data_IF_761473580046
#
_entry.id   IF_761473580046
#
_cell.length_a   1.000
_cell.length_b   1.000
_cell.length_c   1.000
_cell.angle_alpha   90.00
_cell.angle_beta   90.00
_cell.angle_gamma   90.00
#
_symmetry.space_group_name_H-M   'P 1'
#
loop_
_entity.id
_entity.type
_entity.pdbx_description
1 polymer ?
#
# COMPACT_ATOMS: atom_id res chain seq x y z
N UNK A 1 11.54 1.64 -27.88
CA UNK A 1 12.46 2.34 -29.00
C UNK A 1 13.34 3.66 -28.51
N UNK A 2 12.78 4.38 -27.82
CA UNK A 2 13.35 5.81 -26.93
C UNK A 2 14.66 4.76 -26.05
N UNK A 3 14.10 4.47 -25.39
CA UNK A 3 15.09 3.97 -23.92
C UNK A 3 16.26 3.29 -24.23
N UNK A 4 15.79 2.69 -25.29
CA UNK A 4 17.30 1.45 -25.64
C UNK A 4 18.52 2.99 -26.34
N UNK A 5 17.78 3.55 -27.40
CA UNK A 5 18.62 4.90 -27.50
C UNK A 5 19.73 5.38 -26.72
N UNK A 6 18.57 5.97 -25.73
CA UNK A 6 19.02 6.99 -24.67
C UNK A 6 20.45 5.69 -23.80
N UNK A 7 20.57 4.47 -23.85
CA UNK A 7 21.68 3.58 -23.34
C UNK A 7 22.45 3.57 -24.45
N UNK A 8 22.16 3.10 -25.85
CA UNK A 8 23.26 2.70 -26.76
C UNK A 8 24.32 4.26 -27.07
N UNK A 9 23.20 4.96 -26.59
CA UNK A 9 24.20 6.50 -26.85
C UNK A 9 24.78 7.42 -25.07
N UNK A 10 24.57 6.13 -24.57
CA UNK A 10 25.61 6.83 -23.48
C UNK A 10 24.95 8.14 -22.34
N UNK A 11 23.49 8.63 -23.20
CA UNK A 11 23.11 9.65 -22.43
C UNK A 11 21.51 9.16 -21.99
N UNK A 12 21.02 8.45 -20.59
CA UNK A 12 20.10 8.37 -19.98
C UNK A 12 20.20 9.42 -18.71
N UNK A 13 18.60 9.90 -19.31
CA UNK A 13 17.98 10.63 -18.39
C UNK A 13 17.59 10.03 -16.90
N UNK A 14 17.22 11.17 -15.91
CA UNK A 14 16.32 10.53 -15.05
C UNK A 14 14.70 9.91 -15.31
N UNK A 15 14.62 9.25 -14.43
CA UNK A 15 13.69 7.87 -15.23
C UNK A 15 12.67 7.34 -13.84
N UNK A 16 11.83 7.46 -14.14
CA UNK A 16 10.67 6.27 -12.96
C UNK A 16 10.15 5.27 -13.73
N UNK A 17 10.31 4.10 -13.46
CA UNK A 17 9.66 2.75 -13.76
C UNK A 17 8.07 2.54 -12.72
N UNK A 18 7.35 2.67 -13.51
CA UNK A 18 6.08 2.17 -13.18
C UNK A 18 5.73 0.69 -13.83
N UNK A 19 5.08 -0.15 -12.78
CA UNK A 19 4.85 -1.10 -13.10
C UNK A 19 4.51 -2.09 -12.37
N UNK A 20 3.68 -3.35 -12.45
CA UNK A 20 3.98 -4.32 -11.27
C UNK A 20 4.94 -4.77 -10.71
N UNK A 21 4.93 -5.58 -10.16
CA UNK A 21 5.92 -6.22 -9.01
C UNK A 21 6.74 -7.80 -10.09
N UNK A 22 7.73 -7.84 -9.65
CA UNK A 22 8.17 -8.79 -10.81
C UNK A 22 8.41 -8.86 -12.12
N UNK A 23 8.15 -7.62 -12.64
CA UNK A 23 8.15 -7.68 -14.13
C UNK A 23 9.87 -6.71 -14.52
N UNK A 24 10.73 -6.26 -13.71
CA UNK A 24 12.21 -6.36 -13.30
C UNK A 24 12.71 -5.11 -13.51
N UNK A 25 12.03 -4.44 -13.10
CA UNK A 25 12.72 -2.67 -12.64
C UNK A 25 14.15 -2.82 -12.23
N UNK A 26 14.29 -3.16 -11.06
CA UNK A 26 15.80 -3.21 -10.24
C UNK A 26 16.67 -4.22 -11.80
N UNK A 27 16.16 -5.19 -12.01
CA UNK A 27 17.25 -5.60 -13.25
C UNK A 27 17.64 -4.80 -14.03
N UNK A 28 16.32 -4.04 -14.73
CA UNK A 28 16.64 -3.37 -15.61
C UNK A 28 17.33 -1.96 -15.62
N UNK A 29 17.29 -1.24 -14.32
CA UNK A 29 17.90 -0.14 -13.76
C UNK A 29 19.70 -1.03 -13.99
N UNK A 30 20.14 -1.95 -13.48
CA UNK A 30 21.78 -2.74 -12.95
C UNK A 30 21.77 -3.01 -14.38
N UNK A 31 21.19 -3.34 -15.36
CA UNK A 31 21.52 -3.19 -16.80
C UNK A 31 22.34 -2.04 -17.49
N UNK A 32 21.00 -0.81 -17.33
CA UNK A 32 21.51 0.45 -18.00
C UNK A 32 22.85 1.04 -16.93
N UNK A 33 22.91 0.63 -15.62
CA UNK A 33 24.36 0.84 -15.29
C UNK A 33 25.53 0.66 -15.93
N UNK A 34 24.98 -1.02 -15.80
CA UNK A 34 26.08 -1.73 -16.55
C UNK A 34 26.83 -1.13 -18.04
N UNK A 35 25.29 -1.50 -18.91
CA UNK A 35 25.87 -0.44 -20.31
C UNK A 35 26.66 0.81 -20.25
N UNK A 36 26.13 1.70 -19.23
CA UNK A 36 26.35 2.81 -19.38
C UNK A 36 27.90 3.25 -18.77
N UNK A 37 28.48 2.21 -18.32
CA UNK A 37 29.44 2.04 -17.31
C UNK A 37 29.33 3.10 -16.11
N UNK A 38 28.59 3.34 -15.66
CA UNK A 38 28.27 4.08 -14.37
C UNK A 38 28.21 3.88 -13.06
N UNK A 39 29.16 4.30 -12.10
CA UNK A 39 29.07 3.50 -10.63
C UNK A 39 26.62 3.31 -10.24
N UNK A 40 26.72 2.49 -9.37
CA UNK A 40 25.59 2.19 -9.27
C UNK A 40 24.81 2.07 -8.04
N UNK A 41 24.15 3.22 -7.39
CA UNK A 41 23.79 2.99 -5.81
C UNK A 41 22.36 2.57 -6.34
N UNK A 42 22.38 1.72 -4.57
CA UNK A 42 20.40 1.19 -4.80
C UNK A 42 19.76 1.40 -3.31
N UNK A 43 19.13 2.03 -3.24
CA UNK A 43 18.46 2.37 -1.71
C UNK A 43 16.88 2.19 -2.12
N UNK A 44 16.50 1.50 -0.70
CA UNK A 44 15.17 0.77 -1.14
C UNK A 44 14.55 1.38 0.15
N UNK A 45 13.32 2.55 -0.54
CA UNK A 45 12.67 3.40 0.26
C UNK A 45 11.79 3.22 1.45
N UNK A 46 12.08 1.64 1.73
CA UNK A 46 11.21 1.10 3.31
C UNK A 46 12.48 0.92 4.27
N UNK A 47 13.78 0.88 3.38
CA UNK A 47 14.50 0.59 4.42
C UNK A 47 15.58 1.37 4.55
N UNK A 48 15.52 2.75 3.61
CA UNK A 48 16.43 3.87 3.56
C UNK A 48 16.08 5.15 4.10
N UNK A 49 16.56 6.15 5.11
CA UNK A 49 16.49 7.09 5.43
C UNK A 49 16.90 7.98 4.92
N UNK A 50 16.75 9.53 5.82
CA UNK A 50 17.80 10.87 4.89
C UNK A 50 18.70 10.30 5.36
N UNK A 51 19.76 10.03 5.93
CA UNK A 51 20.97 9.78 6.36
C UNK A 51 21.83 8.96 5.12
N UNK A 52 21.29 7.79 4.70
CA UNK A 52 21.85 7.11 3.64
C UNK A 52 21.62 7.75 2.25
N UNK A 53 20.46 8.26 2.16
CA UNK A 53 20.50 9.19 0.77
C UNK A 53 21.45 10.44 1.18
N UNK A 54 21.78 11.25 2.37
CA UNK A 54 23.35 12.04 2.49
C UNK A 54 24.41 11.31 1.83
N UNK A 55 24.31 10.16 2.68
CA UNK A 55 26.15 9.55 1.94
C UNK A 55 25.77 9.20 0.63
N UNK A 56 24.66 8.65 0.18
CA UNK A 56 25.18 8.57 -1.28
C UNK A 56 25.49 10.08 -2.28
N UNK A 57 24.59 10.92 -1.70
CA UNK A 57 25.17 12.27 -2.37
C UNK A 57 26.79 13.11 -1.84
N UNK A 58 26.87 12.68 -0.97
CA UNK A 58 28.33 12.63 -0.28
C UNK A 58 29.63 12.16 -1.49
N UNK A 59 29.08 10.85 -1.72
CA UNK A 59 29.93 9.71 -2.45
C UNK A 59 29.74 10.17 -3.94
N UNK A 60 28.52 10.66 -4.57
CA UNK A 60 28.11 11.07 -5.89
C UNK A 60 29.51 12.07 -5.74
N UNK A 61 29.35 13.30 -4.78
CA UNK A 61 30.31 14.73 -5.01
C UNK A 61 31.73 14.22 -5.27
N UNK A 62 32.26 13.14 -5.13
CA UNK A 62 33.67 12.41 -5.52
C UNK A 62 33.77 11.69 -6.25
N UNK A 63 32.59 11.31 -7.50
CA UNK A 63 32.44 10.16 -8.25
C UNK A 63 33.40 11.23 -9.71
N UNK A 64 33.98 10.33 -10.31
CA UNK A 64 34.46 11.02 -11.65
C UNK A 64 33.15 11.54 -13.10
N UNK A 65 31.98 10.53 -12.72
CA UNK A 65 31.03 10.72 -13.36
C UNK A 65 30.00 10.72 -12.74
N UNK A 66 28.90 11.51 -12.99
CA UNK A 66 27.62 10.86 -12.77
C UNK A 66 26.93 9.56 -12.50
N UNK A 67 27.02 9.22 -11.14
CA UNK A 67 26.05 7.68 -10.70
C UNK A 67 24.58 7.85 -11.17
N UNK A 68 24.38 6.60 -10.95
CA UNK A 68 23.21 6.21 -11.23
C UNK A 68 22.23 5.91 -9.71
N UNK A 69 21.92 6.19 -8.99
CA UNK A 69 21.08 6.28 -7.94
C UNK A 69 19.60 6.03 -7.97
N UNK A 70 19.12 4.37 -7.85
CA UNK A 70 18.36 3.33 -7.96
C UNK A 70 17.93 3.61 -6.64
N UNK A 71 16.09 3.93 -6.55
CA UNK A 71 15.76 4.23 -5.19
C UNK A 71 14.14 2.96 -5.89
N UNK A 72 14.10 1.85 -5.21
CA UNK A 72 13.33 0.90 -4.92
C UNK A 72 12.17 1.11 -3.68
N UNK A 73 10.78 1.39 -4.81
CA UNK A 73 9.38 1.88 -3.91
C UNK A 73 9.21 3.29 -3.72
N UNK A 74 9.95 4.13 -4.79
CA UNK A 74 10.23 5.58 -4.35
C UNK A 74 8.99 6.50 -3.63
N UNK A 75 7.97 5.75 -4.06
CA UNK A 75 6.36 6.11 -3.22
C UNK A 75 6.25 6.54 -1.91
N UNK A 76 7.13 5.65 -1.27
CA UNK A 76 7.10 5.08 0.15
C UNK A 76 7.91 6.13 0.63
N UNK A 77 9.17 7.28 0.28
CA UNK A 77 9.53 8.30 0.30
C UNK A 77 8.68 9.39 1.03
N UNK A 78 8.96 9.92 2.06
CA UNK A 78 8.32 10.94 2.67
C UNK A 78 8.65 12.26 1.60
N UNK A 79 7.55 13.71 1.35
CA UNK A 79 7.55 14.67 0.68
C UNK A 79 9.08 15.40 0.98
N UNK A 80 9.69 15.66 2.08
CA UNK A 80 11.06 16.05 2.49
C UNK A 80 12.09 15.34 1.93
N UNK A 81 12.34 14.11 2.06
CA UNK A 81 13.25 12.88 0.98
C UNK A 81 13.19 13.16 -0.53
N UNK A 82 11.87 13.34 -1.27
CA UNK A 82 11.80 13.35 -2.52
C UNK A 82 12.41 14.85 -3.08
N UNK A 83 11.84 15.88 -2.27
CA UNK A 83 12.64 17.28 -2.57
C UNK A 83 14.31 17.15 -2.13
N UNK A 84 14.67 16.13 -1.30
CA UNK A 84 15.90 16.14 -1.62
C UNK A 84 16.87 15.48 -2.49
N UNK A 85 16.51 14.69 -3.08
CA UNK A 85 16.39 13.81 -4.12
C UNK A 85 16.26 15.10 -5.61
N UNK A 86 15.57 15.95 -5.89
CA UNK A 86 14.84 16.78 -6.11
C UNK A 86 16.27 17.72 -6.38
N UNK A 87 16.56 18.08 -5.74
CA UNK A 87 17.86 18.78 -5.55
C UNK A 87 18.94 18.12 -5.93
N UNK A 88 19.47 16.70 -6.00
CA UNK A 88 20.30 15.96 -6.56
C UNK A 88 20.05 15.69 -8.26
N UNK A 89 19.46 15.79 -8.43
CA UNK A 89 18.91 15.61 -10.05
C UNK A 89 19.01 17.03 -10.55
N UNK A 90 18.43 18.29 -10.03
CA UNK A 90 18.55 19.45 -11.05
C UNK A 90 19.88 20.10 -10.75
N UNK A 91 20.52 19.46 -9.77
CA UNK A 91 22.11 19.80 -9.89
C UNK A 91 23.34 18.61 -10.71
N UNK A 92 22.41 17.86 -11.50
CA UNK A 92 23.15 17.24 -12.37
C UNK A 92 24.19 15.87 -10.76
N UNK A 93 23.90 15.44 -10.14
CA UNK A 93 24.52 15.10 -9.26
C UNK A 93 24.29 13.72 -9.11
N UNK A 94 23.22 13.06 -9.20
CA UNK A 94 23.12 11.61 -10.05
C UNK A 94 22.12 11.81 -10.85
N UNK A 95 22.19 10.77 -11.88
CA UNK A 95 20.74 9.59 -12.42
C UNK A 95 19.83 9.38 -11.58
N UNK A 96 18.71 9.93 -11.56
CA UNK A 96 18.21 9.16 -11.08
C UNK A 96 16.82 8.31 -11.95
N UNK A 97 16.69 6.56 -11.34
CA UNK A 97 16.18 5.71 -11.29
C UNK A 97 14.98 5.09 -10.33
N UNK A 98 14.03 5.72 -10.35
CA UNK A 98 12.87 5.75 -9.46
C UNK A 98 11.73 4.26 -10.22
N UNK A 99 11.91 2.98 -8.99
CA UNK A 99 10.97 2.24 -9.34
C UNK A 99 9.32 2.57 -8.33
N UNK A 100 8.77 2.06 -8.84
CA UNK A 100 7.40 1.96 -8.32
C UNK A 100 6.27 0.87 -8.30
N UNK A 101 5.60 0.19 -7.56
CA UNK A 101 4.32 -0.05 -7.92
C UNK A 101 2.69 0.71 -8.36
N UNK A 102 2.82 1.88 -7.57
CA UNK A 102 1.70 2.93 -7.60
C UNK A 102 1.99 3.85 -8.31
N UNK A 103 0.98 4.37 -8.54
CA UNK A 103 0.59 5.62 -10.08
C UNK A 103 1.46 7.00 -9.38
N UNK A 104 2.70 6.94 -10.13
CA UNK A 104 3.43 8.06 -9.57
C UNK A 104 3.35 9.53 -10.23
N UNK A 105 1.85 9.27 -10.66
CA UNK A 105 0.82 11.10 -10.56
C UNK A 105 0.73 11.46 -8.91
N UNK A 106 0.15 10.36 -8.40
CA UNK A 106 -0.13 10.60 -7.02
C UNK A 106 0.85 10.70 -5.80
N UNK A 107 2.04 9.61 -6.13
CA UNK A 107 2.93 9.71 -5.11
C UNK A 107 4.44 9.89 -5.24
N UNK A 108 4.50 10.79 -6.66
CA UNK A 108 5.98 11.16 -6.82
C UNK A 108 5.55 12.97 -6.86
N UNK A 109 6.19 13.80 -6.44
CA UNK A 109 6.22 15.21 -5.95
C UNK A 109 6.25 15.69 -7.80
N UNK A 110 5.51 16.55 -7.88
CA UNK A 110 5.73 17.59 -9.25
C UNK A 110 6.37 17.78 -9.91
N UNK A 111 7.25 18.37 -9.20
CA UNK A 111 8.84 18.63 -9.57
C UNK A 111 9.37 17.79 -9.69
N UNK A 112 9.75 16.84 -9.27
CA UNK A 112 10.71 15.38 -9.09
C UNK A 112 10.21 14.54 -10.65
N UNK A 113 8.91 14.60 -10.63
CA UNK A 113 8.37 13.73 -11.85
C UNK A 113 8.38 14.49 -13.13
N UNK A 114 8.48 16.31 -13.09
CA UNK A 114 8.77 17.12 -14.74
C UNK A 114 9.79 16.78 -14.82
N UNK A 115 10.90 15.97 -13.91
CA UNK A 115 12.27 15.93 -14.47
C UNK A 115 12.78 14.44 -14.46
N UNK A 116 11.82 13.70 -14.55
CA UNK A 116 12.13 12.07 -14.93
C UNK A 116 11.28 11.87 -16.43
N UNK A 117 11.56 11.08 -16.94
CA UNK A 117 10.62 10.43 -17.90
C UNK A 117 10.18 8.80 -17.24
N UNK A 118 9.11 9.03 -17.37
CA UNK A 118 8.08 8.38 -16.98
C UNK A 118 7.94 6.61 -17.90
N UNK A 119 8.36 5.63 -17.71
CA UNK A 119 8.26 4.63 -18.30
C UNK A 119 7.47 3.26 -17.91
N UNK A 120 6.00 3.13 -18.29
CA UNK A 120 5.49 2.25 -17.52
C UNK A 120 5.61 0.21 -18.35
N UNK A 121 6.16 -0.03 -17.34
CA UNK A 121 6.19 -1.56 -17.72
C UNK A 121 5.11 -2.65 -17.63
N UNK A 122 4.73 -3.16 -18.31
CA UNK A 122 3.67 -4.61 -18.24
C UNK A 122 4.31 -5.28 -17.71
N UNK A 123 3.01 -5.93 -17.39
CA UNK A 123 3.24 -7.97 -16.58
C UNK A 123 4.05 -8.67 -18.17
N UNK A 124 4.76 -9.48 -17.76
CA UNK A 124 5.40 -10.19 -18.82
C UNK A 124 4.42 -10.98 -19.28
N UNK A 125 4.48 -11.13 -21.08
CA UNK A 125 3.45 -12.56 -21.45
C UNK A 125 3.95 -13.75 -21.15
N UNK A 126 3.57 -14.44 -21.87
CA UNK A 126 3.53 -16.04 -21.46
C UNK A 126 4.83 -16.39 -22.43
N UNK A 127 5.14 -15.40 -23.46
CA UNK A 127 6.35 -15.44 -24.50
C UNK A 127 7.60 -15.48 -23.14
N UNK A 128 7.54 -14.13 -23.19
CA UNK A 128 9.06 -13.72 -22.10
C UNK A 128 9.02 -14.83 -20.60
N UNK A 129 8.18 -14.98 -20.02
CA UNK A 129 8.01 -16.45 -19.41
C UNK A 129 8.73 -17.30 -19.37
N UNK A 130 8.20 -17.75 -20.87
CA UNK A 130 8.63 -19.31 -21.84
C UNK A 130 10.26 -18.91 -21.49
N UNK A 131 10.95 -17.53 -22.05
CA UNK A 131 12.14 -17.16 -22.18
C UNK A 131 12.71 -17.36 -21.00
N UNK A 132 12.42 -16.88 -19.72
CA UNK A 132 12.97 -16.87 -18.43
C UNK A 132 13.16 -18.34 -18.22
N UNK A 133 12.21 -19.52 -18.07
CA UNK A 133 12.09 -20.73 -18.16
C UNK A 133 13.71 -21.10 -18.65
N UNK A 134 13.69 -21.18 -20.17
CA UNK A 134 14.33 -21.58 -20.82
C UNK A 134 15.78 -21.41 -20.29
N UNK A 135 16.26 -20.06 -20.00
CA UNK A 135 17.12 -19.41 -19.55
C UNK A 135 17.74 -19.97 -18.34
N UNK A 136 16.63 -20.31 -17.50
CA UNK A 136 17.06 -20.66 -16.12
C UNK A 136 17.38 -22.08 -15.86
N UNK A 137 16.63 -22.83 -16.70
CA UNK A 137 17.14 -24.04 -16.71
C UNK A 137 18.21 -24.47 -16.52
N UNK A 138 19.31 -24.33 -17.72
CA UNK A 138 21.08 -24.49 -17.71
C UNK A 138 21.40 -23.90 -16.07
N UNK A 139 21.17 -23.65 -15.66
CA UNK A 139 21.30 -23.19 -14.13
C UNK A 139 21.42 -23.94 -13.10
N UNK A 140 19.91 -24.44 -13.40
CA UNK A 140 19.38 -25.14 -12.27
C UNK A 140 19.69 -26.70 -12.55
N UNK A 141 20.19 -26.84 -13.93
CA UNK A 141 21.09 -27.66 -14.58
C UNK A 141 22.25 -28.02 -13.74
N UNK A 142 23.25 -27.04 -13.79
CA UNK A 142 24.64 -27.23 -13.16
C UNK A 142 24.55 -27.09 -11.73
N UNK A 143 23.62 -26.35 -10.94
CA UNK A 143 23.07 -26.73 -9.54
C UNK A 143 22.93 -27.77 -8.78
N UNK A 144 22.31 -28.59 -9.80
CA UNK A 144 21.57 -29.66 -9.02
C UNK A 144 22.40 -31.21 -9.47
N UNK A 145 22.95 -30.83 -10.74
CA UNK A 145 24.14 -32.06 -11.20
C UNK A 145 23.35 -32.93 -12.13
N UNK A 146 21.63 -32.67 -12.48
CA UNK A 146 20.88 -33.33 -13.35
C UNK A 146 20.08 -32.53 -14.33
N UNK A 147 20.16 -33.61 -15.43
CA UNK A 147 19.28 -33.46 -16.33
C UNK A 147 18.30 -32.94 -16.02
N UNK A 148 17.30 -31.63 -16.75
CA UNK A 148 15.99 -31.23 -16.30
C UNK A 148 15.14 -31.37 -17.58
N UNK A 149 13.94 -32.40 -17.21
CA UNK A 149 12.82 -32.11 -18.41
C UNK A 149 11.69 -31.48 -17.87
N UNK A 150 11.32 -30.44 -18.51
CA UNK A 150 10.13 -29.80 -18.26
C UNK A 150 8.88 -30.25 -19.50
N UNK A 151 8.66 -31.24 -18.62
CA UNK A 151 6.89 -31.60 -20.01
C UNK A 151 6.20 -30.65 -20.11
N UNK A 152 5.74 -29.89 -19.10
CA UNK A 152 4.77 -29.21 -18.89
C UNK A 152 4.91 -27.48 -18.46
N UNK A 153 4.33 -26.55 -18.71
CA UNK A 153 4.72 -25.15 -18.40
C UNK A 153 3.63 -23.91 -17.45
N UNK A 154 2.70 -24.87 -17.95
CA UNK A 154 1.16 -24.23 -17.91
C UNK A 154 0.87 -23.89 -16.38
N UNK A 155 1.64 -24.55 -15.32
CA UNK A 155 1.30 -24.74 -14.14
C UNK A 155 2.45 -23.38 -13.33
N UNK A 156 3.60 -23.26 -13.90
CA UNK A 156 4.27 -22.12 -13.88
C UNK A 156 4.41 -21.06 -14.10
N UNK A 157 3.56 -20.85 -15.64
CA UNK A 157 3.02 -20.03 -16.07
C UNK A 157 1.52 -19.05 -15.21
N UNK A 158 0.62 -20.10 -15.05
CA UNK A 158 -0.35 -19.78 -13.83
C UNK A 158 -0.32 -18.85 -12.50
N UNK A 159 0.84 -19.82 -12.10
CA UNK A 159 1.59 -19.51 -10.44
C UNK A 159 2.25 -18.01 -10.34
N UNK A 160 2.64 -17.68 -11.68
CA UNK A 160 3.52 -16.46 -12.06
C UNK A 160 2.87 -15.93 -11.76
N UNK A 161 1.94 -15.57 -12.65
CA UNK A 161 0.70 -14.15 -13.25
C UNK A 161 1.55 -13.04 -13.81
N UNK A 162 2.49 -13.55 -14.77
CA UNK A 162 3.30 -12.28 -15.34
C UNK A 162 4.50 -11.61 -14.25
N UNK A 163 4.67 -12.57 -13.35
CA UNK A 163 5.60 -12.33 -12.52
C UNK A 163 7.09 -13.11 -12.51
N UNK A 164 8.26 -12.32 -13.31
CA UNK A 164 9.21 -13.28 -13.16
C UNK A 164 10.28 -13.93 -11.85
N UNK A 165 9.85 -13.05 -10.63
CA UNK A 165 10.38 -13.52 -9.55
C UNK A 165 9.38 -14.83 -9.23
N UNK A 166 8.28 -14.68 -9.13
CA UNK A 166 7.35 -15.74 -8.70
C UNK A 166 7.63 -16.85 -9.53
N UNK A 167 7.53 -16.73 -10.74
CA UNK A 167 8.45 -17.92 -11.32
C UNK A 167 9.82 -18.75 -11.57
N UNK A 168 10.78 -17.99 -10.94
CA UNK A 168 11.38 -18.28 -10.97
C UNK A 168 11.96 -19.10 -9.81
N UNK A 169 11.66 -18.24 -8.52
CA UNK A 169 11.71 -19.14 -7.27
C UNK A 169 10.51 -20.06 -7.16
N UNK A 170 9.43 -20.58 -8.33
CA UNK A 170 8.56 -21.43 -8.25
C UNK A 170 9.47 -22.59 -8.39
N UNK A 171 10.25 -22.30 -9.85
CA UNK A 171 10.89 -22.87 -10.85
C UNK A 171 11.93 -23.74 -9.72
N UNK A 172 13.15 -23.42 -9.16
CA UNK A 172 13.64 -23.27 -7.97
C UNK A 172 13.18 -24.39 -7.13
N UNK A 173 12.10 -24.00 -6.60
CA UNK A 173 11.97 -24.57 -5.40
C UNK A 173 11.43 -25.88 -5.86
N UNK A 174 10.69 -26.15 -7.09
CA UNK A 174 9.95 -27.33 -7.89
C UNK A 174 11.38 -28.24 -8.25
N UNK A 175 11.94 -27.88 -8.58
CA UNK A 175 13.79 -29.03 -9.00
C UNK A 175 13.63 -29.26 -8.07
N UNK A 176 14.48 -28.13 -6.82
CA UNK A 176 15.34 -28.46 -5.90
C UNK A 176 14.36 -29.63 -5.33
N UNK A 177 13.21 -29.65 -4.73
CA UNK A 177 12.56 -31.07 -4.09
C UNK A 177 12.59 -32.35 -5.14
N UNK A 178 12.00 -31.96 -6.47
CA UNK A 178 12.34 -32.85 -7.29
C UNK A 178 13.75 -33.73 -7.48
N UNK A 179 14.96 -33.08 -7.05
CA UNK A 179 16.17 -33.41 -7.12
C UNK A 179 16.06 -34.53 -5.67
N UNK A 180 15.91 -33.22 -4.15
CA UNK A 180 15.58 -34.28 -3.35
C UNK A 180 14.47 -35.60 -3.36
N UNK A 181 14.18 -35.63 -3.89
CA UNK A 181 13.17 -37.06 -3.87
C UNK A 181 13.11 -38.17 -4.46
N UNK A 182 14.22 -37.67 -5.72
CA UNK A 182 15.11 -38.82 -6.74
C UNK A 182 16.47 -38.42 -6.66
N UNK A 183 17.01 -38.61 -5.59
CA UNK A 183 18.69 -38.62 -5.25
C UNK A 183 19.31 -39.56 -6.73
N UNK A 184 18.90 -40.53 -6.92
CA UNK A 184 19.86 -41.47 -7.95
C UNK A 184 19.44 -41.60 -9.21
N UNK A 185 18.42 -40.48 -9.57
CA UNK A 185 17.86 -40.15 -10.96
C UNK A 185 19.11 -39.39 -11.70
N UNK A 186 19.57 -40.14 -13.00
CA UNK A 186 20.19 -38.73 -14.03
C UNK A 186 19.54 -37.41 -14.49
N UNK A 187 18.09 -37.78 -14.62
CA UNK A 187 17.44 -36.93 -15.33
C UNK A 187 15.84 -36.68 -14.70
N UNK A 188 15.41 -35.61 -13.99
CA UNK A 188 14.44 -35.05 -13.35
C UNK A 188 13.14 -34.84 -14.37
N UNK A 189 12.20 -35.24 -14.68
CA UNK A 189 10.87 -35.02 -15.36
C UNK A 189 10.36 -34.44 -13.99
N UNK A 190 9.70 -32.88 -15.26
CA UNK A 190 8.83 -32.22 -14.03
C UNK A 190 7.32 -31.83 -14.87
N UNK A 191 6.40 -32.35 -14.31
CA UNK A 191 5.07 -31.80 -14.85
C UNK A 191 4.12 -31.20 -14.25
N UNK A 192 2.93 -30.40 -14.73
CA UNK A 192 2.15 -29.70 -14.02
C UNK A 192 1.45 -30.70 -12.66
N UNK A 193 1.21 -31.84 -12.96
CA UNK A 193 1.10 -32.59 -11.78
C UNK A 193 1.95 -32.39 -10.35
N UNK A 194 3.24 -32.73 -10.86
CA UNK A 194 4.48 -32.64 -10.12
C UNK A 194 4.36 -31.15 -9.59
N UNK A 195 4.83 -29.95 -10.30
CA UNK A 195 4.47 -28.60 -9.85
C UNK A 195 3.59 -28.25 -8.98
N UNK A 196 2.19 -28.51 -9.33
CA UNK A 196 0.89 -27.80 -8.63
C UNK A 196 1.14 -28.82 -7.09
N UNK A 197 1.48 -30.36 -6.78
CA UNK A 197 1.56 -30.77 -5.73
C UNK A 197 2.71 -30.28 -4.96
N UNK A 198 3.79 -29.83 -5.40
CA UNK A 198 5.03 -29.41 -4.44
C UNK A 198 4.63 -27.99 -4.53
N UNK A 199 4.24 -26.99 -4.96
CA UNK A 199 3.81 -25.87 -4.53
C UNK A 199 2.85 -25.93 -3.91
N UNK A 200 2.14 -26.59 -3.88
CA UNK A 200 0.69 -26.64 -2.58
C UNK A 200 0.89 -26.73 -1.27
N UNK A 201 1.60 -27.77 -1.65
CA UNK A 201 2.81 -28.52 -0.29
C UNK A 201 3.45 -26.88 0.39
N UNK A 202 3.72 -26.03 -0.24
CA UNK A 202 4.51 -24.77 -0.31
C UNK A 202 3.92 -23.52 0.24
N UNK A 203 2.54 -23.45 -0.61
CA UNK A 203 2.21 -22.13 -1.04
C UNK A 203 2.01 -21.61 0.99
N UNK A 204 1.78 -22.47 1.43
CA UNK A 204 2.04 -21.81 3.07
C UNK A 204 3.14 -20.93 3.40
N UNK A 205 3.72 -21.32 3.02
CA UNK A 205 5.48 -20.92 3.23
C UNK A 205 6.04 -19.59 1.72
N UNK A 206 5.47 -19.83 0.48
CA UNK A 206 5.58 -19.39 -0.29
C UNK A 206 4.71 -17.54 -0.38
N UNK A 207 3.67 -17.61 0.18
CA UNK A 207 2.87 -16.41 -0.36
C UNK A 207 3.21 -15.56 0.25
N UNK A 208 3.85 -15.16 1.50
CA UNK A 208 4.47 -13.94 2.65
C UNK A 208 4.20 -12.86 1.58
N UNK A 209 4.71 -12.40 0.63
CA UNK A 209 4.64 -11.20 -0.40
C UNK A 209 4.36 -11.24 -1.80
N UNK A 210 3.07 -11.97 -1.91
CA UNK A 210 2.26 -11.73 -3.50
C UNK A 210 1.22 -11.02 -3.61
N UNK A 211 0.64 -11.03 -5.09
CA UNK A 211 -0.50 -10.45 -5.07
C UNK A 211 -1.94 -10.70 -4.25
N UNK A 212 -1.61 -12.58 -3.98
CA UNK A 212 -2.50 -13.02 -3.28
C UNK A 212 -2.70 -12.27 -1.98
N UNK A 213 -1.30 -12.39 -1.06
CA UNK A 213 -1.70 -11.81 -0.44
C UNK A 213 -2.80 -10.66 0.27
N UNK A 214 -2.60 -9.75 -0.86
CA UNK A 214 -3.64 -8.37 -1.25
C UNK A 214 -4.98 -9.12 -1.35
N UNK A 215 -4.78 -9.90 -2.36
CA UNK A 215 -6.70 -10.55 -2.37
C UNK A 215 -7.01 -11.29 -1.72
N UNK A 216 -6.68 -11.71 -0.60
CA UNK A 216 -7.39 -12.40 0.70
C UNK A 216 -7.39 -11.42 1.23
N UNK A 217 -6.69 -10.43 2.25
CA UNK A 217 -6.69 -9.78 2.92
C UNK A 217 -8.05 -8.50 2.00
N UNK A 218 -8.33 -8.21 1.04
CA UNK A 218 -9.62 -7.74 0.16
C UNK A 218 -10.61 -8.51 0.25
N UNK A 219 -10.45 -9.82 0.46
CA UNK A 219 -11.75 -10.42 0.34
C UNK A 219 -11.94 -10.83 1.60
N UNK A 220 -11.04 -10.80 2.61
CA UNK A 220 -11.58 -10.86 3.92
C UNK A 220 -12.26 -9.30 4.68
N UNK A 221 -12.00 -8.19 4.26
CA UNK A 221 -12.67 -6.66 4.17
C UNK A 221 -13.99 -6.90 3.52
N UNK A 222 -13.86 -7.44 2.33
CA UNK A 222 -15.08 -7.37 2.06
C UNK A 222 -16.67 -8.41 2.52
N UNK A 223 -15.56 -9.65 2.93
CA UNK A 223 -16.68 -10.17 3.62
C UNK A 223 -17.45 -9.72 4.68
N UNK A 224 -16.23 -8.92 5.19
CA UNK A 224 -17.06 -8.08 6.46
C UNK A 224 -18.13 -7.17 6.51
N UNK A 225 -17.66 -6.33 5.24
CA UNK A 225 -18.61 -4.67 4.48
C UNK A 225 -19.70 -5.30 4.44
N UNK A 226 -19.35 -6.69 3.46
CA UNK A 226 -20.82 -7.27 3.22
C UNK A 226 -21.66 -7.84 3.59
N UNK A 227 -21.24 -8.17 5.51
CA UNK A 227 -22.01 -9.00 6.35
C UNK A 227 -21.71 -10.43 6.37
N UNK A 228 -21.04 -10.94 5.25
CA UNK A 228 -20.68 -12.31 5.73
C UNK A 228 -19.72 -12.85 6.65
N UNK A 229 -20.37 -13.58 7.89
CA UNK A 229 -19.41 -13.79 8.81
C UNK A 229 -18.60 -14.66 8.69
N UNK A 230 -18.96 -15.40 7.43
CA UNK A 230 -18.92 -17.35 7.35
C UNK A 230 -17.55 -17.23 6.10
N UNK A 231 -17.58 -16.51 5.20
CA UNK A 231 -16.44 -15.83 4.42
C UNK A 231 -15.57 -14.97 5.30
N UNK A 232 -15.93 -14.28 5.85
CA UNK A 232 -15.17 -13.89 7.00
C UNK A 232 -13.37 -14.67 7.54
N UNK A 233 -14.05 -15.90 8.41
CA UNK A 233 -13.82 -16.43 9.46
C UNK A 233 -13.01 -17.20 8.41
N UNK A 234 -13.52 -17.94 6.71
CA UNK A 234 -12.66 -18.37 5.72
C UNK A 234 -11.13 -17.52 5.69
N UNK A 235 -11.68 -16.39 4.94
CA UNK A 235 -10.61 -15.45 4.95
C UNK A 235 -9.36 -15.31 5.97
N UNK A 236 -10.09 -15.07 7.39
CA UNK A 236 -9.21 -15.24 8.38
C UNK A 236 -8.50 -16.34 8.54
N UNK A 237 -9.04 -17.99 8.45
CA UNK A 237 -8.40 -18.85 8.67
C UNK A 237 -7.04 -19.22 7.44
N UNK A 238 -7.29 -18.26 6.27
CA UNK A 238 -6.35 -18.46 5.41
C UNK A 238 -5.29 -17.73 5.26
N UNK A 239 -5.37 -16.24 6.08
CA UNK A 239 -4.56 -15.22 6.56
C UNK A 239 -3.36 -16.00 7.61
N UNK A 240 -4.43 -16.65 8.66
CA UNK A 240 -3.34 -17.49 9.74
C UNK A 240 -2.26 -18.16 9.20
N UNK A 241 -2.88 -19.51 8.72
CA UNK A 241 -2.49 -20.62 7.92
C UNK A 241 -1.44 -19.85 6.62
N UNK A 242 -1.56 -19.07 6.21
CA UNK A 242 0.05 -18.51 5.43
C UNK A 242 0.88 -17.57 6.29
N UNK A 243 0.13 -17.78 7.74
CA UNK A 243 1.38 -16.77 8.82
C UNK A 243 1.30 -15.36 8.51
N UNK A 244 0.78 -14.58 8.26
CA UNK A 244 0.09 -13.58 8.29
C UNK A 244 0.54 -12.83 9.62
N UNK A 245 0.84 -11.84 9.98
CA UNK A 245 1.29 -10.43 10.53
C UNK A 245 -0.02 -10.79 11.58
N UNK A 246 -0.56 -10.93 12.60
CA UNK A 246 -1.81 -10.97 13.42
C UNK A 246 -2.14 -9.46 13.45
N UNK A 247 -1.14 -8.42 14.05
CA UNK A 247 -1.29 -6.89 14.26
C UNK A 247 -1.59 -6.28 13.16
N UNK A 248 -1.00 -7.07 11.19
CA UNK A 248 -1.67 -6.41 10.52
C UNK A 248 -2.87 -6.97 10.45
N UNK A 249 -3.57 -7.90 10.81
CA UNK A 249 -5.06 -8.24 10.54
C UNK A 249 -6.26 -7.48 11.12
N UNK A 250 -5.45 -7.69 12.78
CA UNK A 250 -5.82 -6.90 13.28
C UNK A 250 -6.12 -5.06 13.28
N UNK A 251 -5.21 -4.82 12.60
CA UNK A 251 -5.32 -3.19 12.03
C UNK A 251 -6.30 -2.95 10.87
N UNK A 252 -6.09 -4.25 10.35
CA UNK A 252 -7.42 -4.10 9.01
C UNK A 252 -9.21 -3.90 9.61
N UNK A 253 -9.08 -4.40 10.37
CA UNK A 253 -10.19 -4.75 11.40
C UNK A 253 -10.58 -3.16 11.69
N UNK A 254 -9.36 -2.65 12.44
CA UNK A 254 -9.74 -1.29 13.34
C UNK A 254 -10.27 -0.68 12.33
N UNK A 255 -9.95 -0.35 11.17
CA UNK A 255 -9.68 0.80 10.25
C UNK A 255 -11.67 0.35 10.00
N UNK A 256 -11.62 -0.91 9.67
CA UNK A 256 -13.00 -1.49 8.80
C UNK A 256 -13.96 -1.00 10.11
N UNK A 257 -13.86 -1.22 11.30
CA UNK A 257 -14.82 -0.69 12.42
C UNK A 257 -15.18 0.82 12.39
N UNK A 258 -14.33 1.78 11.92
CA UNK A 258 -14.50 3.36 11.35
C UNK A 258 -15.06 3.27 10.31
N UNK A 259 -15.02 2.93 9.36
CA UNK A 259 -14.84 3.00 7.69
C UNK A 259 -15.94 2.56 7.26
N UNK A 260 -16.48 1.43 7.87
CA UNK A 260 -17.70 0.67 7.24
C UNK A 260 -18.96 0.07 8.63
N UNK A 261 -18.35 0.95 9.53
CA UNK A 261 -19.33 0.57 10.37
C UNK A 261 -19.67 1.59 11.46
N UNK A 262 -18.94 2.51 11.52
CA UNK A 262 -18.93 3.88 12.13
C UNK A 262 -19.63 4.13 13.28
N UNK A 263 -20.91 5.16 13.13
CA UNK A 263 -21.93 5.77 14.69
C UNK A 263 -23.00 4.62 14.20
N UNK A 264 -22.94 3.52 13.23
CA UNK A 264 -24.40 1.91 12.97
C UNK A 264 -23.96 1.74 14.57
N UNK A 265 -22.94 1.41 14.90
CA UNK A 265 -22.39 0.55 16.19
C UNK A 265 -20.83 1.12 16.49
N UNK A 266 -21.21 2.02 17.13
CA UNK A 266 -19.77 2.67 18.05
C UNK A 266 -18.89 1.46 18.82
N UNK A 267 -19.59 0.71 19.01
CA UNK A 267 -18.80 -0.46 20.21
C UNK A 267 -17.96 -1.16 18.57
N UNK A 268 -18.18 -1.31 17.77
CA UNK A 268 -17.01 -1.97 16.80
C UNK A 268 -15.83 -1.60 17.01
N UNK A 269 -15.72 0.03 16.63
CA UNK A 269 -14.40 0.56 17.14
C UNK A 269 -13.81 0.00 18.54
N UNK A 270 -14.71 0.12 19.84
CA UNK A 270 -13.68 -0.03 21.19
C UNK A 270 -14.00 -1.52 20.54
N UNK A 271 -14.22 -2.87 20.22
CA UNK A 271 -13.93 -3.90 20.30
C UNK A 271 -13.10 -3.93 19.57
N UNK A 272 -12.69 -3.61 18.19
CA UNK A 272 -11.51 -3.58 17.22
C UNK A 272 -9.67 -3.60 17.82
N UNK A 273 -9.93 -2.15 18.68
CA UNK A 273 -9.27 -1.66 19.81
C UNK A 273 -8.86 -2.72 20.76
N UNK A 274 -9.52 -2.99 21.73
CA UNK A 274 -9.61 -4.22 22.06
C UNK A 274 -8.61 -5.18 21.81
N UNK A 275 -9.34 -5.98 20.65
CA UNK A 275 -8.94 -7.14 19.71
C UNK A 275 -7.41 -6.59 19.18
N UNK A 276 -6.91 -5.34 19.13
CA UNK A 276 -5.52 -4.80 18.50
C UNK A 276 -5.07 -5.23 19.43
N UNK A 277 -4.79 -4.51 20.78
CA UNK A 277 -4.21 -4.42 22.03
C UNK A 277 -4.20 -5.97 22.67
N UNK A 278 -4.96 -6.98 22.59
CA UNK A 278 -4.96 -8.12 22.86
C UNK A 278 -4.29 -9.19 21.79
N UNK A 279 -4.08 -9.20 20.81
CA UNK A 279 -3.53 -9.52 19.64
C UNK A 279 -1.99 -9.49 20.42
N UNK A 280 -1.96 -7.75 20.50
CA UNK A 280 -0.68 -7.26 20.63
C UNK A 280 0.41 -8.00 21.83
N UNK A 281 -0.27 -8.14 22.59
CA UNK A 281 -0.13 -9.57 24.56
C UNK A 281 -0.10 -10.30 24.36
N UNK A 282 -0.69 -11.33 23.55
CA UNK A 282 -1.14 -12.74 23.67
C UNK A 282 -0.04 -13.76 22.43
N UNK A 283 -0.09 -12.48 21.16
CA UNK A 283 0.32 -13.67 19.84
C UNK A 283 -0.26 -15.07 19.80
N UNK A 284 0.36 -15.49 18.61
CA UNK A 284 0.09 -16.75 18.15
C UNK A 284 0.09 -17.75 18.92
N UNK A 285 -0.53 -19.16 19.29
CA UNK A 285 -1.77 -19.36 18.37
C UNK A 285 -3.10 -19.05 19.18
N UNK A 286 -3.19 -18.53 19.86
CA UNK A 286 -4.39 -18.20 21.07
C UNK A 286 -5.06 -17.01 20.01
N UNK A 287 -4.23 -15.92 19.85
CA UNK A 287 -4.86 -14.47 19.07
C UNK A 287 -5.97 -14.71 18.01
N UNK A 288 -5.54 -16.20 17.40
CA UNK A 288 -6.70 -16.63 16.54
C UNK A 288 -7.99 -16.76 16.80
N UNK A 289 -8.42 -16.89 18.06
CA UNK A 289 -9.37 -17.04 18.79
C UNK A 289 -10.25 -15.66 18.60
N UNK A 290 -9.38 -14.50 19.66
CA UNK A 290 -10.07 -13.28 19.66
C UNK A 290 -10.14 -12.57 18.28
N UNK A 291 -9.37 -12.71 17.04
CA UNK A 291 -9.51 -12.36 16.10
C UNK A 291 -10.96 -13.17 15.38
N UNK A 292 -10.99 -13.94 15.31
CA UNK A 292 -12.61 -14.39 15.09
C UNK A 292 -13.38 -14.24 15.43
N UNK A 293 -13.41 -14.26 16.75
CA UNK A 293 -14.76 -13.36 17.08
C UNK A 293 -14.84 -11.54 16.96
N UNK A 294 -13.66 -11.13 16.56
CA UNK A 294 -14.05 -9.51 16.58
C UNK A 294 -14.40 -9.46 14.75
N UNK A 295 -14.15 -10.17 14.26
CA UNK A 295 -14.35 -10.48 12.38
C UNK A 295 -15.57 -10.78 12.81
N UNK A 296 -16.31 -11.89 13.15
CA UNK A 296 -17.77 -12.47 13.64
C UNK A 296 -18.28 -11.15 13.27
N UNK A 297 -17.99 -10.21 14.99
CA UNK A 297 -18.81 -9.01 15.60
C UNK A 297 -19.15 -8.14 14.57
N UNK A 298 -18.17 -7.79 13.49
CA UNK A 298 -17.62 -6.78 12.53
C UNK A 298 -18.57 -7.40 11.25
N UNK A 299 -18.82 -8.42 10.89
CA UNK A 299 -19.84 -8.36 10.04
C UNK A 299 -20.85 -8.81 10.13
N UNK A 300 -21.06 -9.02 11.41
CA UNK A 300 -22.32 -8.98 11.89
C UNK A 300 -22.96 -7.64 12.39
N UNK A 301 -22.44 -6.76 12.44
CA UNK A 301 -22.79 -5.09 12.64
C UNK A 301 -23.27 -4.24 11.92
N UNK A 302 -24.48 -3.43 11.44
CA UNK A 302 -24.80 -2.75 10.95
C UNK A 302 -23.54 -1.69 10.69
N UNK A 303 -24.00 -1.29 9.01
CA UNK A 303 -23.09 -0.80 8.55
C UNK A 303 -23.60 0.49 8.37
N UNK A 304 -22.31 1.61 8.39
CA UNK A 304 -22.35 2.61 7.92
C UNK A 304 -21.53 3.35 7.57
N UNK A 305 -21.17 4.30 6.55
CA UNK A 305 -19.96 4.91 6.07
C UNK A 305 -20.05 6.58 5.95
N UNK A 306 -21.07 6.71 6.69
CA UNK A 306 -21.76 8.58 6.80
C UNK A 306 -20.14 8.84 7.50
N UNK A 307 -19.77 8.93 8.28
CA UNK A 307 -18.46 9.62 9.22
C UNK A 307 -17.24 9.85 7.69
N UNK A 308 -17.11 8.33 7.41
CA UNK A 308 -15.65 8.24 6.43
C UNK A 308 -16.51 9.31 5.52
N UNK A 309 -17.32 9.49 4.52
CA UNK A 309 -18.29 10.29 3.58
C UNK A 309 -18.22 11.94 3.96
N UNK A 310 -18.25 12.08 4.90
CA UNK A 310 -18.19 13.46 6.27
C UNK A 310 -16.90 13.74 5.82
N UNK A 311 -16.12 13.51 6.30
CA UNK A 311 -14.46 13.75 6.27
C UNK A 311 -14.25 13.87 4.61
N UNK A 312 -14.07 13.01 3.72
CA UNK A 312 -13.66 13.13 2.82
C UNK A 312 -14.25 14.29 1.73
N UNK A 313 -15.97 14.89 2.36
CA UNK A 313 -16.42 15.86 1.96
C UNK A 313 -15.98 16.94 2.07
N UNK A 314 -15.50 16.88 3.57
CA UNK A 314 -15.16 18.47 4.01
C UNK A 314 -13.52 18.55 3.63
N UNK A 315 -12.51 17.76 3.37
CA UNK A 315 -11.15 17.49 2.72
C UNK A 315 -11.40 17.81 1.74
N UNK A 316 -12.47 17.57 0.52
CA UNK A 316 -12.80 18.10 -0.85
C UNK A 316 -12.96 19.16 -0.85
N UNK A 317 -13.94 20.15 0.15
CA UNK A 317 -14.35 21.29 0.38
C UNK A 317 -12.85 21.91 0.72
N UNK A 318 -11.95 22.11 1.32
CA UNK A 318 -11.11 22.64 1.90
C UNK A 318 -9.81 22.73 0.45
N UNK A 319 -9.86 21.42 0.02
CA UNK A 319 -9.15 21.30 -1.09
C UNK A 319 -9.56 22.83 -2.36
N UNK A 320 -10.53 23.00 -2.29
CA UNK A 320 -11.19 24.05 -3.37
C UNK A 320 -11.15 25.02 -3.13
N UNK A 321 -11.41 25.65 -1.76
CA UNK A 321 -11.70 26.87 -0.96
C UNK A 321 -10.58 26.85 -0.55
N UNK A 322 -9.23 26.18 -0.04
CA UNK A 322 -8.11 27.15 0.17
C UNK A 322 -8.67 27.02 2.48
N UNK A 323 -7.81 28.00 2.45
CA UNK A 323 -7.68 28.22 4.41
C UNK A 323 -8.82 29.66 4.40
N UNK A 324 -10.06 28.64 4.22
CA UNK A 324 -11.28 30.01 4.94
C UNK A 324 -10.86 30.91 6.32
N UNK A 325 -11.78 31.68 6.10
CA UNK A 325 -11.39 32.32 7.74
C UNK A 325 -12.44 32.12 8.78
N UNK A 326 -11.93 31.68 9.82
CA UNK A 326 -12.74 30.90 10.78
C UNK A 326 -13.75 32.52 11.21
N UNK A 327 -15.33 32.35 11.64
CA UNK A 327 -15.70 33.40 12.05
C UNK A 327 -15.62 34.12 13.44
N UNK A 328 -15.67 35.58 12.99
CA UNK A 328 -14.79 36.36 14.21
C UNK A 328 -15.81 35.55 15.49
N UNK A 329 -16.72 35.50 15.46
CA UNK A 329 -17.40 35.24 16.95
C UNK A 329 -16.67 33.78 17.80
N UNK A 330 -16.45 32.77 16.96
CA UNK A 330 -15.37 31.68 17.43
C UNK A 330 -14.25 31.70 17.65
N UNK A 331 -13.61 32.90 17.33
CA UNK A 331 -12.08 33.33 17.69
C UNK A 331 -11.87 33.37 19.21
N UNK A 332 -11.12 32.51 19.56
CA UNK A 332 -10.97 33.26 21.31
C UNK A 332 -10.02 34.46 21.14
N UNK A 333 -10.25 35.13 22.24
CA UNK A 333 -9.88 36.97 22.57
C UNK A 333 -9.07 36.71 23.90
N UNK A 334 -8.05 36.24 24.15
CA UNK A 334 -6.90 36.29 25.32
C UNK A 334 -6.61 37.36 25.85
N UNK A 335 -6.71 38.52 24.60
CA UNK A 335 -6.23 40.12 24.67
C UNK A 335 -7.15 40.71 24.74
N UNK A 336 -6.32 42.35 25.38
CA UNK A 336 -7.64 42.76 25.09
C UNK A 336 -7.82 43.74 23.70
N UNK A 337 -6.72 43.78 23.13
CA UNK A 337 -6.38 43.88 21.42
C UNK A 337 -7.42 43.24 20.68
N UNK A 338 -7.60 41.82 20.57
CA UNK A 338 -8.32 40.83 20.05
C UNK A 338 -9.76 40.94 20.25
N UNK A 339 -10.15 41.22 21.51
CA UNK A 339 -11.37 42.20 21.95
C UNK A 339 -12.02 43.19 21.34
N UNK A 340 -11.30 44.16 21.31
CA UNK A 340 -11.69 45.54 20.81
C UNK A 340 -11.10 45.34 19.17
N UNK A 341 -10.47 44.22 18.53
CA UNK A 341 -11.72 44.15 17.44
C UNK A 341 -12.35 43.17 16.68
N UNK A 342 -13.08 43.12 17.64
CA UNK A 342 -14.73 42.00 17.48
C UNK A 342 -14.19 40.47 17.70
N UNK A 343 -13.00 40.04 18.36
CA UNK A 343 -12.83 38.31 18.57
C UNK A 343 -14.06 38.01 19.85
N UNK A 344 -14.09 36.87 19.58
CA UNK A 344 -15.24 36.40 20.42
C UNK A 344 -17.08 37.16 20.75
N UNK A 345 -16.84 38.12 20.07
CA UNK A 345 -18.12 39.16 20.09
C UNK A 345 -19.84 38.68 19.11
N UNK A 346 -20.31 38.64 20.06
CA UNK A 346 -21.72 37.59 19.81
C UNK A 346 -21.78 36.22 19.84
N UNK A 347 -20.39 35.61 20.23
CA UNK A 347 -20.52 33.87 21.07
C UNK A 347 -21.45 33.68 21.59
N UNK A 348 -22.38 32.97 21.25
CA UNK A 348 -23.23 32.42 22.24
C UNK A 348 -22.97 30.71 22.94
N UNK A 349 -22.75 30.44 24.03
CA UNK A 349 -22.15 29.59 24.88
C UNK A 349 -23.83 28.53 24.84
N UNK A 350 -23.58 27.60 24.03
CA UNK A 350 -24.41 26.72 24.26
C UNK A 350 -24.89 26.16 25.53
N UNK A 351 -24.15 26.05 27.03
CA UNK A 351 -24.39 25.92 28.14
C UNK A 351 -25.91 26.44 29.04
N UNK A 352 -25.42 27.80 28.52
CA UNK A 352 -26.06 29.44 28.83
C UNK A 352 -27.88 28.96 28.48
N UNK A 353 -27.93 27.59 27.68
CA UNK A 353 -29.55 28.37 26.54
C UNK A 353 -30.06 26.54 27.29
N UNK A 354 -31.10 26.75 27.25
CA UNK A 354 -32.48 25.52 27.60
C UNK A 354 -31.99 24.15 26.89
N UNK A 355 -31.74 22.86 26.96
CA UNK A 355 -31.24 22.00 26.18
C UNK A 355 -29.87 21.86 25.82
N UNK A 356 -28.95 22.66 26.79
CA UNK A 356 -27.55 22.72 25.56
C UNK A 356 -27.19 23.48 24.58
N UNK A 357 -28.29 23.80 23.69
CA UNK A 357 -28.11 24.50 22.37
C UNK A 357 -28.71 25.39 21.78
N UNK A 358 -27.96 26.05 21.13
CA UNK A 358 -28.65 27.49 20.32
C UNK A 358 -27.94 27.55 18.95
N UNK A 359 -29.15 28.52 18.35
CA UNK A 359 -28.74 28.07 16.97
C UNK A 359 -28.13 29.40 16.38
N UNK A 360 -26.60 29.28 16.10
CA UNK A 360 -25.69 30.03 15.66
C UNK A 360 -24.42 29.55 14.60
N UNK A 361 -24.31 30.17 13.32
CA UNK A 361 -23.45 29.26 12.84
C UNK A 361 -22.12 29.45 12.91
N UNK A 362 -21.51 28.23 12.71
CA UNK A 362 -19.99 27.22 12.86
C UNK A 362 -19.37 27.56 12.05
N UNK A 363 -19.80 27.00 10.55
CA UNK A 363 -18.75 27.48 9.01
C UNK A 363 -18.42 28.62 8.53
N UNK A 364 -17.48 28.89 7.96
CA UNK A 364 -17.44 30.12 7.08
C UNK A 364 -18.22 30.60 6.49
N UNK A 365 -18.58 31.98 6.03
CA UNK A 365 -19.99 32.32 5.48
C UNK A 365 -19.80 31.71 3.84
N UNK A 366 -18.68 31.89 3.73
CA UNK A 366 -18.68 30.97 1.76
C UNK A 366 -19.46 29.72 1.66
N UNK A 367 -19.15 28.65 2.95
CA UNK A 367 -19.40 27.41 3.09
C UNK A 367 -20.43 26.79 4.19
N UNK A 368 -21.56 28.54 4.14
CA UNK A 368 -22.46 28.54 5.57
C UNK A 368 -23.21 27.69 4.80
N UNK A 369 -24.11 26.49 5.54
CA UNK A 369 -25.36 25.60 4.94
C UNK A 369 -25.10 24.60 4.59
N UNK A 370 -23.39 23.98 4.74
CA UNK A 370 -22.80 22.69 3.70
C UNK A 370 -23.23 21.66 4.86
N UNK A 371 -23.83 20.40 4.46
CA UNK A 371 -23.79 19.43 5.11
C UNK A 371 -23.10 18.44 4.76
N UNK A 372 -22.08 18.37 5.26
CA UNK A 372 -21.11 16.99 5.66
C UNK A 372 -21.35 15.56 5.82
N UNK A 373 -22.04 15.64 7.21
CA UNK A 373 -22.56 14.40 7.85
C UNK A 373 -23.99 14.27 7.33
N UNK A 374 -23.93 12.75 6.72
CA UNK A 374 -25.40 12.74 6.42
C UNK A 374 -25.85 11.18 7.66
N UNK A 375 -26.33 11.03 8.05
CA UNK A 375 -26.49 10.29 8.52
C UNK A 375 -27.54 9.04 7.86
N UNK A 376 -26.92 7.53 7.97
CA UNK A 376 -27.52 6.49 7.16
C UNK A 376 -28.93 6.08 7.51
N UNK A 377 -29.33 4.97 6.81
CA UNK A 377 -30.72 4.42 7.21
C UNK A 377 -30.53 3.36 8.43
N UNK A 378 -29.82 3.81 9.12
CA UNK A 378 -30.05 2.62 10.76
C UNK A 378 -30.58 2.65 11.81
N UNK A 379 -31.17 2.43 12.80
CA UNK A 379 -31.76 2.51 13.82
C UNK A 379 -31.19 3.35 14.88
N UNK A 380 -29.75 3.29 14.89
CA UNK A 380 -28.73 4.49 15.85
C UNK A 380 -28.66 5.96 15.21
N UNK A 381 -28.29 5.93 13.99
CA UNK A 381 -28.15 7.35 12.97
C UNK A 381 -29.56 7.87 12.63
N UNK A 382 -31.01 7.33 12.97
CA UNK A 382 -31.81 7.77 12.71
C UNK A 382 -32.60 8.41 14.43
N UNK A 383 -31.93 7.51 15.26
CA UNK A 383 -31.84 8.62 16.42
C UNK A 383 -31.16 9.98 16.67
N UNK A 384 -30.05 10.19 15.77
CA UNK A 384 -29.33 11.33 15.81
C UNK A 384 -29.56 11.95 14.37
N UNK A 385 -30.04 11.48 13.69
CA UNK A 385 -30.94 12.19 13.11
C UNK A 385 -32.16 13.22 13.54
N UNK A 386 -32.73 12.94 13.99
CA UNK A 386 -33.94 12.84 14.39
C UNK A 386 -33.72 14.29 16.27
N UNK A 387 -32.46 13.47 16.53
CA UNK A 387 -31.78 14.54 17.61
C UNK A 387 -31.05 15.88 16.88
N UNK A 388 -30.99 15.68 15.76
CA UNK A 388 -29.96 16.91 14.56
C UNK A 388 -31.18 17.80 14.48
N UNK A 389 -32.29 16.91 13.67
CA UNK A 389 -33.48 17.83 13.12
C UNK A 389 -34.12 18.56 14.28
N UNK A 390 -33.96 18.50 15.63
CA UNK A 390 -35.18 18.60 16.48
C UNK A 390 -34.15 19.77 16.89
N UNK A 391 -32.68 20.26 16.78
CA UNK A 391 -31.81 21.32 17.20
C UNK A 391 -31.88 21.95 15.77
N UNK A 392 -31.52 21.54 14.79
CA UNK A 392 -31.43 22.26 13.18
C UNK A 392 -32.33 22.45 12.47
N UNK A 393 -33.38 23.66 12.77
CA UNK A 393 -34.79 23.16 12.25
C UNK A 393 -34.72 23.73 10.59
#
# INVERSE_FOLDING_TARGET
AVLRRAIESGRVPSMIFWGPPGVGKTTLASIISKQVKRQFYVLSAINSGVKEVREVFDRARMAPDTPILFIDEIHRFSKSQQDSLLNAVEKGLVILIGATTENPSFEVISPLLSRCQVYVLKSLEKHDLEKLINNALPVLENDCGKKIILQEKEAFMQISGGDARKLLNALELVVGMTCEANPEAETLTITNEVTTQYIQNNLLKYDRMGEMHYDIISAFIKSMRGSDPNAAVYYLARMIEAGEDPLFIARRMLILASEDIGNANPNALLLANTCFDAVNKIGFPESRIILSQTAIYLASSPKSNASYMAINMAQDVVRKTGNLSVPMHLRNAPTKLMKDIGYSDGYKYAHDYEGNFVEQEFLPEEISGTKFYQPQNNPREKELQNSLRNKWK
#
